data_IF_156560044078
#
_entry.id   IF_156560044078
#
_cell.length_a   1.000
_cell.length_b   1.000
_cell.length_c   1.000
_cell.angle_alpha   90.00
_cell.angle_beta   90.00
_cell.angle_gamma   90.00
#
_symmetry.space_group_name_H-M   'P 1'
#
loop_
_entity.id
_entity.type
_entity.pdbx_description
1 polymer ?
#
# COMPACT_ATOMS: atom_id res chain seq x y z
N UNK A 1 -7.12 -12.90 -14.29
CA UNK A 1 -6.28 -13.74 -14.32
C UNK A 1 -6.41 -14.45 -12.88
N UNK A 2 -6.53 -13.36 -11.62
CA UNK A 2 -6.73 -14.11 -10.28
C UNK A 2 -8.11 -14.48 -9.84
N UNK A 3 -9.10 -13.99 -10.58
CA UNK A 3 -10.56 -14.16 -9.87
C UNK A 3 -10.90 -15.46 -10.70
N UNK A 4 -9.99 -15.73 -12.09
CA UNK A 4 -10.29 -16.72 -13.02
C UNK A 4 -9.52 -18.35 -11.85
N UNK A 5 -8.38 -17.81 -11.51
CA UNK A 5 -8.17 -18.81 -10.56
C UNK A 5 -8.29 -19.38 -9.35
N UNK A 6 -9.59 -18.50 -8.82
CA UNK A 6 -10.46 -18.50 -7.61
C UNK A 6 -11.65 -19.44 -8.28
N UNK A 7 -11.96 -19.60 -9.35
CA UNK A 7 -12.71 -20.96 -9.66
C UNK A 7 -14.09 -19.92 -10.77
N UNK A 8 -13.91 -18.65 -10.88
CA UNK A 8 -14.93 -17.78 -11.04
C UNK A 8 -15.40 -17.98 -12.73
N UNK A 9 -16.23 -19.01 -13.23
CA UNK A 9 -16.25 -19.37 -14.83
C UNK A 9 -17.16 -18.39 -15.65
N UNK A 10 -17.75 -17.16 -15.12
CA UNK A 10 -18.35 -16.19 -16.15
C UNK A 10 -18.02 -15.15 -16.25
N UNK A 11 -17.61 -15.03 -18.04
CA UNK A 11 -17.02 -13.99 -17.81
C UNK A 11 -17.58 -12.09 -17.56
N UNK A 12 -18.99 -12.70 -17.78
CA UNK A 12 -19.85 -11.43 -16.77
C UNK A 12 -19.86 -10.81 -15.42
N UNK A 13 -19.44 -11.63 -14.54
CA UNK A 13 -19.12 -11.85 -13.41
C UNK A 13 -18.04 -11.31 -13.44
N UNK A 14 -16.93 -11.61 -13.63
CA UNK A 14 -15.48 -10.74 -13.87
C UNK A 14 -15.69 -10.14 -13.80
N UNK A 15 -16.32 -9.29 -15.01
CA UNK A 15 -16.20 -8.02 -15.90
C UNK A 15 -16.80 -6.91 -14.65
N UNK A 16 -17.38 -7.59 -14.22
CA UNK A 16 -18.22 -6.79 -13.24
C UNK A 16 -17.98 -6.86 -12.07
N UNK A 17 -16.99 -7.69 -11.47
CA UNK A 17 -16.01 -7.28 -10.08
C UNK A 17 -15.00 -6.28 -10.30
N UNK A 18 -14.17 -6.72 -11.72
CA UNK A 18 -13.47 -6.04 -11.98
C UNK A 18 -13.38 -4.59 -12.44
N UNK A 19 -14.62 -3.83 -12.77
CA UNK A 19 -15.47 -2.53 -12.66
C UNK A 19 -15.71 -2.09 -11.54
N UNK A 20 -16.29 -2.87 -10.18
CA UNK A 20 -16.19 -2.40 -9.01
C UNK A 20 -15.04 -2.09 -8.17
N UNK A 21 -14.22 -3.11 -8.63
CA UNK A 21 -12.76 -2.70 -8.67
C UNK A 21 -11.99 -1.44 -8.84
N UNK A 22 -12.02 -1.22 -9.81
CA UNK A 22 -11.61 0.38 -10.65
C UNK A 22 -12.00 1.24 -9.61
N UNK A 23 -13.60 0.90 -9.74
CA UNK A 23 -13.81 2.24 -8.94
C UNK A 23 -13.62 2.30 -7.60
N UNK A 24 -13.73 1.33 -7.06
CA UNK A 24 -12.71 1.21 -5.23
C UNK A 24 -11.51 1.85 -5.88
N UNK A 25 -10.35 1.65 -6.54
CA UNK A 25 -9.29 2.58 -6.20
C UNK A 25 -8.98 3.78 -7.69
N UNK A 26 -10.48 4.69 -7.65
CA UNK A 26 -10.60 5.79 -8.13
C UNK A 26 -9.84 5.77 -9.71
N UNK A 27 -10.40 4.39 -10.48
CA UNK A 27 -9.92 4.43 -11.90
C UNK A 27 -11.09 4.27 -12.84
N UNK A 28 -11.68 5.28 -13.66
CA UNK A 28 -12.21 5.19 -14.79
C UNK A 28 -12.72 4.22 -14.83
N UNK A 29 -13.84 3.16 -15.03
CA UNK A 29 -14.56 2.25 -15.67
C UNK A 29 -14.47 1.83 -16.85
N UNK A 30 -14.29 3.18 -17.61
CA UNK A 30 -14.37 2.75 -19.33
C UNK A 30 -13.19 2.59 -19.93
N UNK A 31 -12.14 2.85 -18.99
CA UNK A 31 -10.57 2.37 -18.92
C UNK A 31 -10.47 0.89 -18.53
N UNK A 32 -11.24 0.02 -18.10
CA UNK A 32 -11.47 -1.58 -18.01
C UNK A 32 -10.64 -2.08 -19.26
N UNK A 33 -10.96 -1.85 -20.56
CA UNK A 33 -10.52 -2.63 -21.82
C UNK A 33 -8.55 -2.03 -22.13
N UNK A 34 -8.64 -1.07 -21.21
CA UNK A 34 -7.47 -0.02 -21.51
C UNK A 34 -5.98 -1.28 -21.36
N UNK A 35 -4.96 -1.38 -21.83
CA UNK A 35 -3.93 -1.85 -21.65
C UNK A 35 -3.03 -1.11 -20.33
N UNK A 36 -2.35 -1.87 -19.44
CA UNK A 36 -1.67 -1.18 -18.70
C UNK A 36 -0.82 -0.19 -18.94
N UNK A 37 0.11 -0.40 -19.83
CA UNK A 37 1.18 1.24 -20.14
C UNK A 37 0.30 2.27 -20.58
N UNK A 38 -0.94 2.16 -20.80
CA UNK A 38 -1.84 3.25 -20.88
C UNK A 38 -2.18 4.35 -20.02
N UNK A 39 -1.74 3.35 -18.60
CA UNK A 39 -1.78 4.22 -17.16
C UNK A 39 -1.02 5.04 -16.62
N UNK A 40 -0.93 6.54 -16.46
CA UNK A 40 0.05 7.14 -15.28
C UNK A 40 0.47 6.46 -14.42
N UNK A 41 1.71 6.47 -13.49
CA UNK A 41 2.62 5.80 -12.52
C UNK A 41 1.49 5.97 -11.44
N UNK A 42 1.05 6.37 -10.78
CA UNK A 42 -0.49 6.64 -9.94
C UNK A 42 -1.46 5.47 -10.21
N UNK A 43 -1.85 5.71 -11.41
CA UNK A 43 -3.14 4.75 -11.92
C UNK A 43 -2.83 3.46 -12.19
N UNK A 44 -0.81 2.97 -12.37
CA UNK A 44 -1.04 1.67 -12.38
C UNK A 44 -0.72 1.32 -10.86
N UNK A 45 -0.54 1.74 -10.30
CA UNK A 45 0.13 1.36 -8.37
C UNK A 45 -1.33 0.99 -8.01
N UNK A 46 -2.23 2.30 -8.25
CA UNK A 46 -3.74 2.06 -8.12
C UNK A 46 -4.32 0.49 -8.37
N UNK A 47 -4.01 0.31 -9.57
CA UNK A 47 -4.53 -0.94 -10.64
C UNK A 47 -4.08 -2.30 -9.78
N UNK A 48 -2.57 -2.13 -9.88
CA UNK A 48 -1.76 -3.35 -8.40
C UNK A 48 -2.46 -3.11 -7.55
N UNK A 49 -2.85 -2.45 -6.68
CA UNK A 49 -3.21 -2.49 -5.51
C UNK A 49 -4.54 -3.20 -5.45
N UNK A 50 -5.99 -2.98 -6.40
CA UNK A 50 -6.89 -3.52 -7.09
C UNK A 50 -6.98 -5.23 -7.03
N UNK A 51 -5.42 -5.41 -8.54
CA UNK A 51 -5.33 -6.63 -8.06
C UNK A 51 -5.29 -7.54 -7.07
N UNK A 52 -4.31 -7.06 -6.37
CA UNK A 52 -3.69 -7.50 -5.00
C UNK A 52 -4.99 -7.98 -3.96
N UNK A 53 -6.27 -6.50 -3.96
CA UNK A 53 -7.22 -6.99 -2.90
C UNK A 53 -8.16 -7.71 -3.88
N UNK A 54 -8.56 -7.75 -4.75
CA UNK A 54 -9.78 -8.49 -5.38
C UNK A 54 -10.19 -10.08 -5.17
N UNK A 55 -9.07 -10.26 -4.38
CA UNK A 55 -9.37 -12.07 -3.94
C UNK A 55 -9.94 -11.82 -2.34
N UNK A 56 -10.12 -10.44 -1.99
CA UNK A 56 -10.36 -10.27 -0.63
C UNK A 56 -9.65 -11.09 0.73
N UNK A 57 -8.06 -10.84 -0.09
CA UNK A 57 -6.91 -11.72 1.35
C UNK A 57 -7.02 -10.88 2.34
N UNK A 58 -7.14 -11.46 3.41
CA UNK A 58 -6.80 -11.27 5.06
C UNK A 58 -5.76 -10.38 5.64
N UNK A 59 -4.52 -10.83 4.67
CA UNK A 59 -3.06 -10.24 4.57
C UNK A 59 -2.63 -9.53 3.48
N UNK A 60 -1.71 -8.55 3.64
CA UNK A 60 -1.16 -8.47 2.13
C UNK A 60 -0.07 -7.43 2.49
N UNK A 61 1.11 -7.79 1.80
CA UNK A 61 2.68 -7.25 2.36
C UNK A 61 2.72 -6.27 0.82
N UNK A 62 3.14 -5.30 1.14
CA UNK A 62 2.96 -3.84 0.23
C UNK A 62 4.74 -3.53 0.43
N UNK A 63 5.63 -3.40 -0.71
CA UNK A 63 6.62 -3.22 -0.48
C UNK A 63 6.69 -1.87 -1.68
N UNK A 64 7.08 -0.29 -1.09
CA UNK A 64 7.58 0.50 -1.35
C UNK A 64 6.10 1.23 -1.84
N UNK A 65 4.99 1.25 -1.50
CA UNK A 65 3.95 1.33 -2.71
C UNK A 65 3.64 2.82 -3.02
N UNK A 66 4.27 3.42 -2.35
CA UNK A 66 4.20 5.21 -3.27
C UNK A 66 5.62 6.06 -4.04
N UNK A 67 6.71 4.62 -4.02
CA UNK A 67 7.73 4.78 -4.75
C UNK A 67 8.12 5.09 -5.65
N UNK A 68 8.92 6.40 -6.50
CA UNK A 68 8.53 6.68 -7.57
C UNK A 68 7.62 7.70 -7.84
N UNK A 69 6.39 8.17 -7.14
CA UNK A 69 5.35 9.19 -7.22
C UNK A 69 5.99 10.28 -6.59
N UNK A 70 4.84 10.93 -7.50
CA UNK A 70 5.23 12.91 -6.97
C UNK A 70 3.98 12.69 -5.30
N UNK A 71 4.61 13.76 -5.05
CA UNK A 71 3.72 14.14 -3.26
C UNK A 71 2.67 14.34 -3.11
N UNK A 72 1.95 14.85 -4.35
CA UNK A 72 0.50 14.84 -4.73
C UNK A 72 -0.27 13.82 -5.15
N UNK A 73 0.61 13.17 -5.75
CA UNK A 73 -0.12 11.33 -6.15
C UNK A 73 0.13 10.48 -5.37
N UNK A 74 1.33 10.74 -4.51
CA UNK A 74 1.17 10.01 -3.26
C UNK A 74 0.62 9.52 -1.87
N UNK A 75 0.27 11.16 -1.79
CA UNK A 75 -0.73 11.43 -0.29
C UNK A 75 -2.03 11.03 -1.15
N UNK A 76 -2.88 10.92 -2.07
CA UNK A 76 -4.00 10.37 -2.99
C UNK A 76 -3.89 9.13 -2.20
N UNK A 77 -2.55 8.54 -2.91
CA UNK A 77 -2.60 6.88 -3.06
C UNK A 77 -2.75 6.20 -1.31
N UNK A 78 -2.16 7.41 -0.53
CA UNK A 78 -2.26 6.53 0.95
C UNK A 78 -2.89 6.82 1.94
N UNK A 79 -3.92 7.85 1.05
CA UNK A 79 -5.30 8.21 1.45
C UNK A 79 -6.33 7.03 1.52
N UNK A 80 -6.44 6.50 0.10
CA UNK A 80 -6.75 5.32 -0.44
C UNK A 80 -6.78 4.09 0.27
N UNK A 81 -5.38 3.73 0.27
CA UNK A 81 -4.48 2.76 1.21
C UNK A 81 -5.63 2.95 2.38
N UNK A 82 -5.68 3.83 3.09
CA UNK A 82 -5.94 3.83 4.36
C UNK A 82 -7.44 3.70 4.39
N UNK A 83 -8.50 4.09 3.49
CA UNK A 83 -9.45 4.08 3.41
C UNK A 83 -9.92 2.38 3.09
N UNK A 84 -9.31 1.26 2.13
CA UNK A 84 -9.19 0.48 1.96
C UNK A 84 -8.91 -0.73 2.84
N UNK A 85 -8.24 0.09 3.68
CA UNK A 85 -7.67 -1.21 4.97
C UNK A 85 -8.49 -1.07 6.07
N UNK A 86 -9.11 -0.07 6.22
CA UNK A 86 -10.73 0.18 7.36
C UNK A 86 -11.58 -0.70 6.28
N UNK A 87 -11.52 -0.70 5.21
CA UNK A 87 -13.20 -0.74 4.81
C UNK A 87 -13.10 -2.70 4.50
N UNK A 88 -12.17 -2.82 4.55
CA UNK A 88 -11.98 -4.77 3.99
C UNK A 88 -11.40 -5.11 5.32
N UNK A 89 -11.14 -4.58 6.36
CA UNK A 89 -10.64 -5.51 8.02
C UNK A 89 -9.44 -5.83 7.32
N UNK A 90 -8.51 -5.21 6.96
CA UNK A 90 -7.37 -6.13 6.54
C UNK A 90 -5.70 -5.40 7.10
N UNK A 91 -4.99 -6.81 7.32
CA UNK A 91 -4.32 -6.84 7.90
C UNK A 91 -3.14 -6.64 6.97
N UNK A 92 -2.04 -5.49 7.39
CA UNK A 92 -1.33 -4.80 6.19
C UNK A 92 -0.05 -4.89 6.58
N UNK A 93 1.06 -5.49 6.15
CA UNK A 93 2.80 -5.52 6.42
C UNK A 93 3.04 -4.58 5.02
N UNK A 94 3.64 -3.33 5.42
CA UNK A 94 3.85 -2.03 4.84
C UNK A 94 5.67 -2.23 4.94
N UNK A 95 6.27 -2.36 3.99
CA UNK A 95 7.73 -2.32 3.65
C UNK A 95 7.91 -0.71 3.26
N UNK A 96 8.74 0.24 4.13
CA UNK A 96 8.92 1.46 3.14
C UNK A 96 10.08 2.37 4.31
N UNK A 97 10.97 3.08 3.72
CA UNK A 97 12.15 4.02 3.94
C UNK A 97 11.31 5.36 4.19
N UNK A 98 10.24 5.72 3.87
CA UNK A 98 9.79 6.82 4.38
C UNK A 98 9.02 6.81 6.02
N UNK A 99 9.35 7.37 7.15
CA UNK A 99 8.94 7.76 7.97
C UNK A 99 7.39 8.05 8.32
N UNK A 100 7.42 8.76 7.31
CA UNK A 100 5.89 9.52 7.25
C UNK A 100 4.64 8.76 7.24
N UNK A 101 5.56 8.20 5.99
CA UNK A 101 4.33 7.17 5.30
C UNK A 101 4.14 5.79 6.48
N UNK A 102 5.31 5.46 6.85
CA UNK A 102 5.38 4.51 8.42
C UNK A 102 4.34 5.27 9.16
N UNK A 103 4.05 6.11 9.45
CA UNK A 103 3.26 6.98 10.44
C UNK A 103 1.75 6.97 10.46
N UNK A 104 1.89 7.47 9.26
CA UNK A 104 0.56 7.41 8.57
C UNK A 104 -0.08 6.43 8.59
N UNK A 105 0.23 5.04 8.27
CA UNK A 105 -0.70 4.06 8.12
C UNK A 105 -0.22 2.80 8.51
N UNK A 106 0.86 2.68 9.60
CA UNK A 106 1.19 2.17 10.87
C UNK A 106 0.74 2.07 12.38
N UNK A 107 0.18 0.94 13.04
CA UNK A 107 0.23 1.14 14.36
C UNK A 107 1.42 0.47 15.20
N UNK A 108 2.25 -0.35 14.90
CA UNK A 108 3.11 -0.63 14.75
C UNK A 108 4.73 -0.76 13.68
N UNK A 109 5.97 -0.51 14.44
CA UNK A 109 7.21 -0.28 13.72
C UNK A 109 7.78 -1.82 14.10
N UNK A 110 8.88 -1.66 12.84
CA UNK A 110 9.60 -3.21 13.26
C UNK A 110 10.97 -2.23 12.12
N UNK A 111 11.80 -2.00 12.84
CA UNK A 111 13.18 -1.55 12.50
C UNK A 111 13.82 -2.42 11.80
N UNK A 112 14.40 -2.92 10.65
CA UNK A 112 15.53 -3.93 10.47
C UNK A 112 16.77 -3.19 9.91
N UNK A 113 17.64 -3.71 10.09
CA UNK A 113 19.25 -3.23 10.32
C UNK A 113 20.37 -4.55 9.92
N UNK A 114 20.90 -4.32 8.42
CA UNK A 114 21.52 -5.61 8.02
C UNK A 114 20.79 -6.98 8.06
N UNK A 115 19.71 -7.48 8.03
CA UNK A 115 18.59 -8.52 7.82
C UNK A 115 18.10 -8.99 9.19
N UNK A 116 18.74 -7.91 10.12
CA UNK A 116 18.13 -8.11 11.30
C UNK A 116 16.84 -7.18 12.14
N UNK A 117 15.52 -7.59 13.11
CA UNK A 117 15.11 -6.56 13.77
C UNK A 117 15.87 -6.28 14.66
N UNK A 118 15.90 -4.77 14.82
CA UNK A 118 16.93 -4.10 15.84
C UNK A 118 16.16 -3.56 16.77
N UNK A 119 14.85 -2.94 16.45
CA UNK A 119 13.29 -2.72 17.22
C UNK A 119 12.37 -3.00 17.00
N UNK A 120 11.66 -2.83 17.83
CA UNK A 120 10.28 -3.09 17.61
C UNK A 120 9.26 -2.35 18.84
N UNK A 121 7.76 -1.45 18.35
CA UNK A 121 7.07 -1.02 19.25
C UNK A 121 5.64 -0.09 18.40
N UNK A 122 5.18 0.45 19.39
CA UNK A 122 3.84 1.03 18.63
C UNK A 122 5.13 2.21 17.68
N UNK A 123 4.25 2.64 16.33
CA UNK A 123 4.74 3.59 15.57
C UNK A 123 4.95 4.99 16.50
N UNK A 124 4.48 5.35 16.83
CA UNK A 124 4.44 6.78 17.72
C UNK A 124 5.53 6.52 18.87
N UNK A 125 5.45 5.69 19.61
CA UNK A 125 6.78 5.38 20.60
C UNK A 125 8.26 4.95 19.83
N UNK A 126 8.11 4.14 18.55
CA UNK A 126 9.33 4.07 17.62
C UNK A 126 9.68 5.53 17.22
N UNK A 127 8.91 6.68 16.88
CA UNK A 127 9.27 7.55 15.98
C UNK A 127 9.86 8.59 16.90
N UNK A 128 9.01 8.88 18.34
CA UNK A 128 9.10 9.82 19.22
C UNK A 128 10.30 9.70 20.34
N UNK A 129 10.63 8.28 20.95
CA UNK A 129 11.62 7.47 21.39
C UNK A 129 12.56 6.71 21.26
N UNK A 130 13.09 6.53 20.14
CA UNK A 130 13.72 5.67 19.63
C UNK A 130 14.51 5.42 20.44
N UNK A 131 15.32 4.04 21.31
CA UNK A 131 16.14 3.42 22.22
C UNK A 131 17.15 2.60 21.18
N UNK A 132 17.03 2.40 20.27
CA UNK A 132 18.33 1.65 19.04
C UNK A 132 18.89 2.74 18.29
N UNK A 133 20.20 2.56 18.64
CA UNK A 133 21.16 3.98 17.97
C UNK A 133 21.08 3.83 16.34
N UNK A 134 20.48 2.91 15.43
CA UNK A 134 19.84 2.84 14.07
C UNK A 134 18.55 3.52 14.14
N UNK A 135 17.48 3.40 14.69
CA UNK A 135 16.37 3.60 14.92
C UNK A 135 16.57 5.97 15.19
N UNK A 136 17.34 5.62 16.22
CA UNK A 136 18.21 7.35 16.23
C UNK A 136 18.33 7.77 15.00
N UNK A 137 19.26 7.23 14.34
CA UNK A 137 20.04 7.53 13.09
C UNK A 137 18.58 8.13 12.32
N UNK A 138 17.84 6.84 11.68
CA UNK A 138 16.86 6.99 10.75
C UNK A 138 15.88 8.36 11.13
N UNK A 139 15.64 8.30 12.92
CA UNK A 139 14.72 9.63 13.05
C UNK A 139 15.00 10.88 12.85
N UNK A 140 16.57 11.26 12.96
CA UNK A 140 17.27 12.08 13.48
C UNK A 140 17.70 12.82 11.72
N UNK A 141 17.76 12.11 10.91
CA UNK A 141 17.84 12.07 9.63
C UNK A 141 16.94 13.24 9.04
N UNK A 142 15.05 12.74 9.23
CA UNK A 142 13.94 13.47 8.55
C UNK A 142 14.14 14.88 9.33
N UNK A 143 14.33 14.74 10.58
CA UNK A 143 14.56 16.75 10.95
C UNK A 143 15.52 17.51 10.76
N UNK A 144 16.41 17.47 9.61
CA UNK A 144 17.61 18.09 9.01
C UNK A 144 16.97 17.92 7.58
N UNK A 145 15.81 17.72 6.77
CA UNK A 145 15.75 18.32 5.50
C UNK A 145 14.40 18.59 5.09
#
# INVERSE_FOLDING_TARGET
>A
ERLMAEGARHYGTLRGRALQWLERVEIDAGRIDDKPALYSGGMQQRLQIARNLVTSPRLVFMDEPTGGLDVSVQARLLDLLRHLVLDMDLAVILVTHDLAVARLLSHRLMVMYRGEVVETGLTDQVLDDPHHAYTQLLVSSILQG
#
